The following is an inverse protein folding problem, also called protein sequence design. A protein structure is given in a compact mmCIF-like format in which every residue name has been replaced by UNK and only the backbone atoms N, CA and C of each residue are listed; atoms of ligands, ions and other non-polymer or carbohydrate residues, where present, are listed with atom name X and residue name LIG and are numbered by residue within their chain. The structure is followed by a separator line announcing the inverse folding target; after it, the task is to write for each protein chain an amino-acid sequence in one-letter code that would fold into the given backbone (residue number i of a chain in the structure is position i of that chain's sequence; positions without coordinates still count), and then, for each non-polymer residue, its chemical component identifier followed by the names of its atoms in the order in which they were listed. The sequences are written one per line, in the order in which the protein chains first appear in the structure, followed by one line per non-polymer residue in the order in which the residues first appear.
data_IF_242493939350
#
_entry.id   IF_242493939350
#
_cell.length_a   1.000
_cell.length_b   1.000
_cell.length_c   1.000
_cell.angle_alpha   90.00
_cell.angle_beta   90.00
_cell.angle_gamma   90.00
#
_symmetry.space_group_name_H-M   'P 1'
#
loop_
_entity.id
_entity.type
_entity.pdbx_description
1 polymer ?
#
# COMPACT_ATOMS: atom_id res chain seq x y z
N UNK A 1 -8.24 -25.16 -9.06
CA UNK A 1 -9.01 -24.56 -9.83
C UNK A 1 -8.94 -24.24 -11.30
N UNK A 2 -9.39 -25.37 -12.57
CA UNK A 2 -8.86 -25.16 -13.39
C UNK A 2 -9.10 -23.52 -14.26
N UNK A 3 -7.90 -23.39 -14.53
CA UNK A 3 -8.23 -21.66 -15.46
C UNK A 3 -8.25 -22.34 -16.82
N UNK A 4 -9.52 -21.28 -17.15
CA UNK A 4 -10.42 -21.65 -18.34
C UNK A 4 -8.92 -21.39 -19.08
N UNK A 5 -8.96 -21.79 -20.64
CA UNK A 5 -7.81 -21.94 -21.57
C UNK A 5 -8.50 -20.53 -22.53
N UNK A 6 -9.42 -20.38 -22.51
CA UNK A 6 -9.89 -18.70 -23.35
C UNK A 6 -9.19 -17.59 -22.95
N UNK A 7 -9.17 -17.71 -20.92
CA UNK A 7 -8.92 -16.25 -20.39
C UNK A 7 -7.22 -16.43 -20.68
N UNK A 8 -6.31 -17.33 -20.82
CA UNK A 8 -4.79 -17.58 -20.81
C UNK A 8 -4.11 -16.78 -22.03
N UNK A 9 -4.52 -16.07 -22.92
CA UNK A 9 -4.24 -15.65 -24.33
C UNK A 9 -4.41 -14.43 -23.92
N UNK A 10 -3.70 -13.42 -24.32
CA UNK A 10 -3.78 -12.10 -24.37
C UNK A 10 -5.07 -11.42 -25.15
N UNK A 11 -5.82 -11.01 -24.24
CA UNK A 11 -6.61 -9.94 -24.48
C UNK A 11 -6.67 -8.89 -25.48
N UNK A 12 -5.56 -8.40 -25.61
CA UNK A 12 -6.18 -7.37 -26.83
C UNK A 12 -5.45 -8.08 -28.03
N UNK A 13 -4.22 -9.09 -27.92
CA UNK A 13 -4.44 -9.67 -29.42
C UNK A 13 -5.56 -10.33 -29.86
N UNK A 14 -6.04 -11.17 -29.12
CA UNK A 14 -7.92 -11.85 -28.94
C UNK A 14 -9.03 -10.98 -29.53
N UNK A 15 -8.62 -9.57 -29.25
CA UNK A 15 -10.22 -8.55 -29.79
C UNK A 15 -9.26 -8.63 -31.25
N UNK A 16 -8.07 -8.76 -31.94
CA UNK A 16 -7.89 -8.18 -33.17
C UNK A 16 -8.44 -9.34 -33.91
N UNK A 17 -8.58 -10.37 -33.28
CA UNK A 17 -8.36 -11.47 -34.54
C UNK A 17 -10.11 -11.83 -34.39
N UNK A 18 -11.12 -11.20 -33.59
CA UNK A 18 -12.31 -11.91 -33.12
C UNK A 18 -13.28 -10.51 -33.63
N UNK A 19 -14.41 -10.41 -34.07
CA UNK A 19 -15.52 -10.17 -34.92
C UNK A 19 -15.93 -9.07 -33.35
N UNK A 20 -16.15 -8.07 -33.77
CA UNK A 20 -17.28 -7.46 -32.59
C UNK A 20 -18.40 -7.63 -31.84
N UNK A 21 -19.15 -8.40 -33.39
CA UNK A 21 -20.06 -9.46 -33.04
C UNK A 21 -19.87 -10.31 -32.21
N UNK A 22 -18.90 -11.25 -31.63
CA UNK A 22 -18.74 -12.11 -30.90
C UNK A 22 -18.93 -12.46 -29.93
N UNK A 23 -19.44 -10.49 -28.98
CA UNK A 23 -19.90 -10.12 -27.60
C UNK A 23 -20.76 -10.72 -27.81
N UNK A 24 -21.99 -10.94 -28.25
CA UNK A 24 -22.94 -11.53 -27.98
C UNK A 24 -23.25 -12.50 -28.01
N UNK A 25 -21.94 -13.82 -28.17
CA UNK A 25 -21.50 -14.90 -28.16
C UNK A 25 -20.80 -14.96 -26.65
N UNK A 26 -20.73 -14.07 -26.03
CA UNK A 26 -19.59 -14.29 -24.61
C UNK A 26 -20.34 -14.73 -23.87
N UNK A 27 -20.10 -15.74 -22.76
CA UNK A 27 -21.20 -16.47 -21.77
C UNK A 27 -21.66 -15.09 -20.96
N UNK A 28 -22.81 -15.46 -20.21
CA UNK A 28 -22.98 -14.83 -19.43
C UNK A 28 -22.64 -14.91 -18.08
N UNK A 29 -21.87 -14.21 -17.30
CA UNK A 29 -21.63 -14.42 -16.05
C UNK A 29 -22.92 -14.55 -14.88
N UNK A 30 -22.51 -16.15 -15.04
CA UNK A 30 -23.41 -16.49 -13.44
C UNK A 30 -22.60 -15.92 -12.44
N UNK A 31 -23.80 -15.77 -11.57
CA UNK A 31 -24.14 -15.21 -10.20
C UNK A 31 -23.16 -16.19 -9.14
N UNK A 32 -21.71 -15.90 -8.59
CA UNK A 32 -21.08 -16.97 -7.86
C UNK A 32 -20.38 -17.95 -8.75
N UNK A 33 -19.74 -17.27 -10.46
CA UNK A 33 -18.53 -17.65 -11.00
C UNK A 33 -17.38 -16.72 -10.30
N UNK A 34 -16.35 -17.85 -10.65
CA UNK A 34 -14.94 -17.65 -9.99
C UNK A 34 -14.68 -16.39 -11.09
N UNK A 35 -13.81 -15.35 -9.91
CA UNK A 35 -13.52 -14.29 -10.42
C UNK A 35 -12.37 -14.46 -11.77
N UNK A 36 -11.87 -15.75 -11.96
CA UNK A 36 -10.68 -15.73 -12.41
C UNK A 36 -11.49 -16.13 -13.83
N UNK A 37 -12.83 -16.05 -14.15
CA UNK A 37 -13.43 -16.05 -15.30
C UNK A 37 -14.25 -14.68 -15.45
N UNK A 38 -14.66 -14.12 -14.55
CA UNK A 38 -15.80 -12.65 -14.37
C UNK A 38 -14.69 -11.37 -15.12
N UNK A 39 -13.31 -11.48 -14.11
CA UNK A 39 -12.82 -10.11 -14.94
C UNK A 39 -12.06 -10.37 -16.07
N UNK A 40 -11.65 -11.51 -16.36
CA UNK A 40 -11.19 -11.68 -18.36
C UNK A 40 -12.59 -11.36 -19.03
N UNK A 41 -14.00 -11.63 -18.40
CA UNK A 41 -14.71 -12.05 -19.11
C UNK A 41 -15.22 -10.27 -19.38
N UNK A 42 -15.12 -9.41 -18.38
CA UNK A 42 -15.79 -8.38 -18.36
C UNK A 42 -15.17 -7.75 -19.13
N UNK A 43 -13.72 -7.89 -19.14
CA UNK A 43 -12.53 -7.05 -20.11
C UNK A 43 -12.62 -7.20 -21.58
N UNK A 44 -12.81 -8.26 -21.58
CA UNK A 44 -13.05 -9.02 -23.10
C UNK A 44 -14.42 -8.08 -23.94
N UNK A 45 -15.15 -8.07 -23.40
CA UNK A 45 -16.71 -7.32 -23.30
C UNK A 45 -16.55 -5.87 -23.27
N UNK A 46 -15.68 -5.11 -22.40
CA UNK A 46 -15.20 -4.20 -22.54
C UNK A 46 -14.71 -3.67 -23.88
N UNK A 47 -12.98 -4.67 -24.28
CA UNK A 47 -12.55 -4.24 -25.34
C UNK A 47 -13.68 -4.63 -27.00
N UNK A 48 -14.11 -5.25 -26.72
CA UNK A 48 -15.52 -5.63 -28.08
C UNK A 48 -16.03 -4.56 -28.29
N UNK A 49 -16.75 -4.05 -27.31
CA UNK A 49 -18.14 -2.71 -27.58
C UNK A 49 -17.21 -1.69 -27.22
N UNK A 50 -16.21 -1.24 -26.61
CA UNK A 50 -16.22 -0.07 -26.06
C UNK A 50 -16.57 0.63 -24.81
N UNK A 51 -17.43 0.49 -24.16
CA UNK A 51 -18.74 0.76 -23.21
C UNK A 51 -17.77 0.17 -21.69
N UNK A 52 -17.35 1.33 -21.23
CA UNK A 52 -16.65 1.28 -20.12
C UNK A 52 -17.93 1.02 -18.65
N UNK A 53 -18.67 0.43 -18.73
CA UNK A 53 -19.66 -0.23 -18.03
C UNK A 53 -18.73 -1.83 -17.39
N UNK A 54 -18.53 -2.48 -18.01
CA UNK A 54 -17.96 -3.90 -18.43
C UNK A 54 -16.43 -3.54 -17.85
N UNK A 55 -15.60 -2.57 -17.95
CA UNK A 55 -14.35 -2.59 -17.39
C UNK A 55 -14.91 -1.98 -15.59
N UNK A 56 -15.77 -1.11 -15.38
CA UNK A 56 -15.95 -0.52 -14.30
C UNK A 56 -16.78 -2.51 -13.54
N UNK A 57 -17.76 -2.58 -13.93
CA UNK A 57 -17.77 -4.17 -13.01
C UNK A 57 -16.57 -5.08 -13.36
N UNK A 58 -15.79 -5.24 -13.47
CA UNK A 58 -14.58 -5.90 -13.89
C UNK A 58 -13.83 -5.44 -12.24
N UNK A 59 -13.37 -3.99 -12.52
CA UNK A 59 -12.81 -3.59 -10.89
C UNK A 59 -14.54 -3.42 -10.10
N UNK A 60 -14.79 -3.59 -10.19
CA UNK A 60 -15.70 -3.40 -9.00
C UNK A 60 -15.96 -5.29 -7.90
N UNK A 61 -16.23 -6.15 -9.02
CA UNK A 61 -15.46 -7.44 -8.82
C UNK A 61 -14.59 -8.15 -8.50
N UNK A 62 -13.99 -7.56 -8.76
CA UNK A 62 -12.47 -7.31 -7.62
C UNK A 62 -12.33 -7.20 -6.01
N UNK A 63 -12.65 -5.40 -6.29
CA UNK A 63 -13.01 -5.05 -4.73
C UNK A 63 -13.89 -5.89 -4.10
N UNK A 64 -15.01 -6.61 -4.61
CA UNK A 64 -16.25 -7.14 -4.02
C UNK A 64 -15.41 -8.42 -3.44
N UNK A 65 -15.04 -9.03 -3.96
CA UNK A 65 -14.26 -10.78 -3.52
C UNK A 65 -13.42 -10.19 -2.54
N UNK A 66 -12.68 -9.00 -2.42
CA UNK A 66 -11.57 -8.73 -1.46
C UNK A 66 -12.19 -8.31 -0.29
N UNK A 67 -13.77 -7.40 -0.25
CA UNK A 67 -14.42 -7.01 0.68
C UNK A 67 -15.11 -7.95 1.40
N UNK A 68 -15.47 -9.29 0.76
CA UNK A 68 -16.71 -9.83 1.27
C UNK A 68 -16.35 -10.52 2.26
N UNK A 69 -15.04 -11.12 2.45
CA UNK A 69 -14.47 -11.80 3.76
C UNK A 69 -15.08 -10.25 5.09
N UNK A 70 -14.65 -9.81 4.83
CA UNK A 70 -14.58 -8.46 5.91
C UNK A 70 -16.32 -8.01 6.40
N UNK A 71 -17.43 -7.71 5.32
CA UNK A 71 -18.14 -7.70 5.43
C UNK A 71 -18.89 -9.21 6.37
N UNK A 72 -18.77 -10.23 5.44
CA UNK A 72 -18.80 -11.27 6.56
C UNK A 72 -18.35 -11.27 8.39
N UNK A 73 -17.09 -10.69 8.30
CA UNK A 73 -16.57 -10.89 9.59
C UNK A 73 -17.23 -9.49 10.17
N UNK A 74 -18.87 -9.35 10.46
CA UNK A 74 -18.70 -7.85 11.44
C UNK A 74 -18.78 -7.88 12.69
N UNK A 75 -17.87 -6.95 13.47
CA UNK A 75 -17.55 -6.56 14.80
C UNK A 75 -18.90 -6.20 15.67
N UNK A 76 -18.73 -5.85 16.62
CA UNK A 76 -19.00 -4.83 17.71
C UNK A 76 -18.44 -4.09 18.39
N UNK A 77 -18.16 -2.76 18.12
CA UNK A 77 -17.11 -1.91 19.07
C UNK A 77 -17.42 -1.94 20.64
N UNK A 78 -16.60 -1.96 21.44
CA UNK A 78 -17.12 -1.52 22.94
C UNK A 78 -16.02 -0.82 23.38
N UNK A 79 -16.19 0.51 24.33
CA UNK A 79 -15.34 1.19 24.99
C UNK A 79 -14.57 0.29 26.43
N UNK A 80 -12.78 0.20 25.90
CA UNK A 80 -12.73 -0.29 26.97
C UNK A 80 -11.23 0.33 27.69
N UNK A 81 -11.32 1.91 27.01
CA UNK A 81 -10.13 2.78 27.51
C UNK A 81 -10.88 3.82 28.79
N UNK A 82 -9.90 3.82 30.05
CA UNK A 82 -10.47 5.13 30.60
C UNK A 82 -10.77 6.23 30.43
N UNK A 83 -11.37 6.71 31.19
CA UNK A 83 -11.24 8.36 31.28
C UNK A 83 -10.12 9.30 31.09
N UNK A 84 -9.00 8.93 31.69
CA UNK A 84 -7.95 9.59 32.07
C UNK A 84 -6.40 9.21 30.72
N UNK A 85 -7.41 7.79 30.02
CA UNK A 85 -6.38 7.21 29.18
C UNK A 85 -6.68 7.88 27.56
N UNK A 86 -5.68 7.74 27.03
CA UNK A 86 -5.54 7.49 25.68
C UNK A 86 -4.43 6.58 25.27
N UNK A 87 -5.14 6.44 24.11
CA UNK A 87 -4.82 5.43 22.86
C UNK A 87 -3.69 5.89 22.13
N UNK A 88 -2.56 5.37 22.10
CA UNK A 88 -1.35 6.25 21.30
C UNK A 88 -0.48 4.77 20.01
N UNK A 89 -1.13 4.71 18.95
CA UNK A 89 -0.55 4.19 17.59
C UNK A 89 0.53 4.83 17.06
N UNK A 90 1.75 4.14 16.62
CA UNK A 90 1.98 4.61 15.72
C UNK A 90 2.84 3.67 14.96
N UNK A 91 3.58 3.96 13.64
CA UNK A 91 4.20 3.12 12.72
C UNK A 91 5.15 3.73 11.83
N UNK A 92 6.43 2.53 11.71
CA UNK A 92 7.68 3.08 10.84
C UNK A 92 6.61 3.10 9.14
N UNK A 93 7.39 3.82 8.19
CA UNK A 93 7.36 4.03 6.65
C UNK A 93 7.26 2.37 6.50
N UNK A 94 7.68 2.43 5.25
CA UNK A 94 8.21 0.76 4.58
C UNK A 94 9.34 1.20 3.08
N UNK A 95 10.54 0.69 3.14
CA UNK A 95 10.82 1.05 1.82
C UNK A 95 10.69 -0.23 0.94
N UNK A 96 10.17 -0.24 -0.41
CA UNK A 96 10.07 -1.47 -1.27
C UNK A 96 11.29 -1.70 -1.92
N UNK A 97 12.54 -2.93 -1.68
CA UNK A 97 13.76 -3.55 -2.09
C UNK A 97 13.42 -3.52 -3.61
N UNK A 98 12.62 -5.12 -3.54
CA UNK A 98 12.60 -5.69 -4.85
C UNK A 98 10.78 -6.21 -4.87
N UNK A 99 10.66 -6.56 -5.99
CA UNK A 99 9.01 -7.45 -5.42
C UNK A 99 7.32 -6.61 -6.04
N UNK A 100 7.56 -5.07 -5.78
CA UNK A 100 6.44 -4.61 -5.78
C UNK A 100 6.01 -5.08 -7.04
N UNK A 101 4.57 -4.59 -7.08
CA UNK A 101 3.46 -5.14 -8.22
C UNK A 101 2.96 -6.37 -8.11
N UNK A 102 3.90 -7.42 -7.61
CA UNK A 102 3.32 -8.69 -7.70
C UNK A 102 2.33 -9.19 -6.25
N UNK A 103 2.76 -7.78 -5.24
CA UNK A 103 1.30 -8.12 -4.37
C UNK A 103 -0.10 -7.72 -4.80
N UNK A 104 -0.04 -6.78 -5.91
CA UNK A 104 -1.22 -6.13 -6.27
C UNK A 104 -2.29 -7.32 -6.97
N UNK A 105 -3.53 -7.47 -6.70
CA UNK A 105 -4.30 -8.12 -7.09
C UNK A 105 -5.29 -7.86 -8.63
N UNK A 106 -5.25 -8.47 -9.31
CA UNK A 106 -5.22 -9.76 -9.42
C UNK A 106 -4.17 -10.87 -9.67
N UNK A 107 -3.28 -10.30 -9.80
CA UNK A 107 -1.95 -10.83 -10.29
C UNK A 107 -1.32 -11.22 -8.96
N UNK A 108 -1.43 -11.03 -8.00
CA UNK A 108 -0.96 -12.10 -6.51
C UNK A 108 -1.77 -13.14 -6.40
N UNK A 109 -3.06 -13.10 -6.87
CA UNK A 109 -4.27 -14.34 -6.42
C UNK A 109 -4.01 -15.17 -7.58
N UNK A 110 -3.48 -15.12 -8.50
CA UNK A 110 -3.11 -15.88 -9.87
C UNK A 110 -2.31 -16.69 -9.21
N UNK A 111 -0.83 -15.82 -9.00
CA UNK A 111 0.21 -16.29 -9.30
C UNK A 111 0.95 -16.29 -8.27
N UNK A 112 0.66 -15.51 -7.14
CA UNK A 112 1.47 -15.58 -5.76
C UNK A 112 2.02 -14.36 -5.68
N UNK A 113 2.36 -13.26 -4.76
CA UNK A 113 3.46 -12.25 -4.66
C UNK A 113 4.58 -12.85 -3.78
N UNK A 114 5.93 -12.03 -4.30
CA UNK A 114 7.13 -12.29 -3.33
C UNK A 114 7.73 -10.45 -3.67
N UNK A 115 7.22 -10.04 -2.28
CA UNK A 115 7.94 -8.39 -1.62
C UNK A 115 9.08 -8.63 -0.59
N UNK A 116 10.02 -8.22 -1.19
CA UNK A 116 11.03 -7.79 0.21
C UNK A 116 11.12 -6.45 0.59
N UNK A 117 11.15 -6.16 1.57
CA UNK A 117 10.15 -5.17 2.07
C UNK A 117 11.21 -4.54 3.51
N UNK A 118 11.67 -2.78 3.61
CA UNK A 118 12.27 -2.48 4.95
C UNK A 118 11.07 -1.74 5.73
N UNK A 119 10.51 -2.15 7.17
CA UNK A 119 10.42 -1.02 8.14
C UNK A 119 11.63 -0.25 8.54
N UNK A 120 11.02 0.91 7.98
CA UNK A 120 11.91 2.26 8.76
C UNK A 120 11.45 3.36 9.20
N UNK A 121 11.87 3.61 10.22
CA UNK A 121 11.79 5.34 11.17
C UNK A 121 12.68 5.89 10.67
N UNK A 122 12.06 7.57 10.43
CA UNK A 122 12.49 8.64 9.77
C UNK A 122 12.91 9.37 10.74
N UNK A 123 14.09 9.95 10.67
CA UNK A 123 15.01 11.05 11.80
C UNK A 123 14.77 10.08 13.03
N UNK A 124 15.01 8.84 13.11
CA UNK A 124 15.04 8.11 14.86
C UNK A 124 13.40 8.06 14.88
N UNK A 125 12.33 8.37 14.24
CA UNK A 125 10.87 8.30 14.77
C UNK A 125 9.86 7.09 14.16
N UNK A 126 8.55 6.85 14.58
CA UNK A 126 7.59 6.15 13.77
C UNK A 126 7.24 7.55 13.43
N UNK A 127 7.27 7.31 12.37
CA UNK A 127 6.35 8.81 10.95
C UNK A 127 5.07 9.12 11.37
N UNK A 128 4.16 7.86 10.88
CA UNK A 128 2.79 8.06 11.22
C UNK A 128 2.59 7.87 12.67
N UNK A 129 1.89 8.38 13.38
CA UNK A 129 1.04 8.75 14.49
C UNK A 129 -0.96 8.43 14.81
N UNK A 130 -1.35 7.85 15.82
CA UNK A 130 -2.44 8.38 15.60
C UNK A 130 -2.86 7.83 17.32
N UNK A 131 -3.81 8.73 17.88
CA UNK A 131 -4.07 9.39 18.99
C UNK A 131 -5.94 9.25 19.19
N UNK A 132 -6.30 8.08 20.41
CA UNK A 132 -7.37 7.81 20.29
C UNK A 132 -8.13 8.39 21.90
N UNK A 133 -8.44 9.44 22.30
CA UNK A 133 -9.11 9.64 23.54
C UNK A 133 -10.86 9.46 23.37
N UNK A 134 -11.22 8.92 25.11
CA UNK A 134 -12.93 9.04 25.02
C UNK A 134 -13.21 11.06 24.97
N UNK A 135 -14.61 10.88 24.62
CA UNK A 135 -15.84 12.35 24.97
C UNK A 135 -16.60 11.78 25.76
N UNK A 136 -17.09 12.97 26.39
CA UNK A 136 -18.41 12.67 26.68
C UNK A 136 -19.61 12.76 25.70
N UNK A 137 -19.35 13.83 24.51
CA UNK A 137 -20.45 13.77 23.79
C UNK A 137 -20.26 12.92 22.81
N UNK A 138 -21.69 12.42 22.55
CA UNK A 138 -22.17 11.46 21.30
C UNK A 138 -21.81 11.58 20.05
N UNK A 139 -20.41 11.93 19.87
CA UNK A 139 -19.86 12.32 18.17
C UNK A 139 -18.57 11.90 18.19
N UNK A 140 -17.99 11.70 17.36
CA UNK A 140 -16.58 11.34 16.73
C UNK A 140 -15.73 12.74 16.22
N UNK A 141 -15.12 13.34 16.64
CA UNK A 141 -14.48 14.09 16.58
C UNK A 141 -12.50 13.68 15.97
N UNK A 142 -12.47 14.23 14.50
CA UNK A 142 -11.49 13.48 13.80
C UNK A 142 -10.69 15.48 13.48
N UNK A 143 -9.29 14.99 13.76
CA UNK A 143 -7.87 16.57 13.75
C UNK A 143 -7.01 15.23 12.45
N UNK A 144 -6.15 16.25 12.11
CA UNK A 144 -5.18 15.76 11.33
C UNK A 144 -4.46 17.06 11.60
N UNK A 145 -3.02 16.19 12.09
CA UNK A 145 -2.09 17.58 12.61
C UNK A 145 -1.21 18.31 11.27
N UNK A 146 -0.90 17.26 10.29
CA UNK A 146 -0.45 18.11 8.96
C UNK A 146 -1.17 18.51 7.99
N UNK A 147 -2.57 18.48 7.82
CA UNK A 147 -3.34 19.41 7.33
C UNK A 147 -3.88 20.81 7.88
N UNK A 148 -3.71 20.62 9.27
CA UNK A 148 -4.24 21.70 10.04
C UNK A 148 -5.88 21.67 10.27
N UNK A 149 -6.27 20.44 9.89
CA UNK A 149 -8.13 20.38 9.69
C UNK A 149 -8.43 19.68 10.72
N UNK A 150 -9.64 20.19 11.06
CA UNK A 150 -10.90 19.39 12.27
C UNK A 150 -12.10 19.00 10.80
N UNK A 151 -13.35 17.90 11.72
CA UNK A 151 -14.39 17.20 11.29
C UNK A 151 -15.08 16.75 12.51
N UNK A 152 -16.08 17.22 13.14
CA UNK A 152 -17.17 16.12 13.44
C UNK A 152 -18.15 15.95 13.10
N UNK A 153 -17.71 14.52 13.38
CA UNK A 153 -18.91 13.66 12.69
C UNK A 153 -20.06 13.07 13.68
N UNK A 154 -20.96 13.21 13.15
CA UNK A 154 -22.51 13.06 14.03
C UNK A 154 -23.51 11.69 13.29
N UNK A 155 -23.21 11.96 11.89
CA UNK A 155 -24.15 10.89 11.29
C UNK A 155 -23.63 9.78 10.73
N UNK A 156 -24.34 8.97 10.06
CA UNK A 156 -23.84 7.28 9.47
C UNK A 156 -23.84 7.98 7.70
N UNK A 157 -24.56 8.78 7.06
CA UNK A 157 -23.91 9.83 6.21
C UNK A 157 -22.70 10.55 6.11
N UNK A 158 -22.35 11.48 6.96
CA UNK A 158 -21.33 12.08 7.54
C UNK A 158 -20.11 11.44 7.30
N UNK A 159 -20.05 9.66 7.86
CA UNK A 159 -19.14 9.07 8.28
C UNK A 159 -18.84 7.62 6.80
N UNK A 160 -19.90 8.34 5.75
CA UNK A 160 -20.02 7.28 4.70
C UNK A 160 -19.66 7.90 3.69
N UNK A 161 -19.44 9.58 3.74
CA UNK A 161 -19.26 10.83 2.87
C UNK A 161 -17.80 10.53 2.21
N UNK A 162 -17.35 9.90 1.92
CA UNK A 162 -15.70 10.24 0.73
C UNK A 162 -15.49 10.91 -0.06
N UNK A 163 -16.93 11.03 -0.54
CA UNK A 163 -16.68 12.32 -1.49
C UNK A 163 -15.92 13.89 -1.88
N UNK A 164 -15.42 14.47 -0.93
CA UNK A 164 -14.78 15.39 -0.03
C UNK A 164 -13.29 14.80 -0.03
N UNK A 165 -12.58 14.64 -1.37
CA UNK A 165 -11.16 14.11 -1.24
C UNK A 165 -10.31 15.54 -0.56
N UNK A 166 -10.90 16.60 -0.40
CA UNK A 166 -9.63 17.55 0.17
C UNK A 166 -9.77 17.67 1.88
N UNK A 167 -10.93 16.70 2.33
CA UNK A 167 -11.23 16.93 4.05
C UNK A 167 -10.27 16.27 4.36
N UNK A 168 -9.40 15.40 3.99
CA UNK A 168 -8.71 14.65 4.37
C UNK A 168 -8.56 13.51 5.53
N UNK A 169 -9.92 13.27 5.50
CA UNK A 169 -11.09 12.60 6.46
C UNK A 169 -11.00 11.43 6.35
N UNK A 170 -11.30 10.70 4.65
CA UNK A 170 -12.05 9.73 4.09
C UNK A 170 -11.11 8.58 4.86
N UNK A 171 -9.92 8.15 5.24
CA UNK A 171 -9.06 7.28 5.64
C UNK A 171 -9.60 6.86 6.98
N UNK A 172 -9.65 7.93 8.10
CA UNK A 172 -10.02 7.64 9.16
C UNK A 172 -11.69 7.30 9.80
N UNK A 173 -12.20 7.82 8.47
CA UNK A 173 -13.89 7.35 8.48
C UNK A 173 -13.89 6.20 7.91
N UNK A 174 -13.06 5.24 6.52
CA UNK A 174 -13.35 4.01 6.22
C UNK A 174 -12.48 3.17 7.27
N UNK A 175 -11.92 3.58 8.12
CA UNK A 175 -11.40 2.91 9.79
C UNK A 175 -12.15 2.58 10.00
N UNK A 176 -12.95 4.04 10.88
CA UNK A 176 -14.92 4.16 11.99
C UNK A 176 -15.64 2.91 11.18
N UNK A 177 -15.69 3.31 9.42
CA UNK A 177 -16.80 1.96 9.12
C UNK A 177 -16.26 0.69 9.51
N UNK A 178 -14.71 0.18 8.80
CA UNK A 178 -14.43 -1.12 9.75
C UNK A 178 -14.43 -1.65 10.47
N UNK A 179 -14.33 -1.25 11.65
CA UNK A 179 -14.67 -1.19 13.25
C UNK A 179 -16.04 -1.09 13.34
N UNK A 180 -17.14 -1.15 12.77
CA UNK A 180 -18.22 -1.40 13.31
C UNK A 180 -18.98 0.29 13.47
N UNK A 181 -18.49 0.89 13.20
CA UNK A 181 -19.20 2.29 14.06
C UNK A 181 -20.27 2.43 12.53
N UNK A 182 -20.82 1.26 11.03
CA UNK A 182 -21.78 1.55 10.50
C UNK A 182 -22.35 0.18 10.43
N UNK A 183 -23.71 0.39 10.18
CA UNK A 183 -24.16 -0.48 9.99
C UNK A 183 -24.03 -1.86 9.01
N UNK A 184 -23.41 -1.69 8.09
CA UNK A 184 -23.12 -2.83 7.31
C UNK A 184 -22.01 -3.71 8.03
N UNK A 185 -20.83 -2.94 8.95
CA UNK A 185 -20.09 -3.17 9.66
C UNK A 185 -19.93 -4.43 10.54
N UNK A 186 -21.04 -3.48 10.84
CA UNK A 186 -21.83 -3.76 12.81
C UNK A 186 -22.52 -4.61 12.91
N UNK A 187 -22.56 -6.08 13.95
CA UNK A 187 -22.99 -6.77 14.12
C UNK A 187 -24.59 -5.94 14.69
N UNK A 188 -24.18 -5.21 15.51
CA UNK A 188 -25.21 -4.27 16.16
C UNK A 188 -26.09 -2.89 15.19
N UNK A 189 -27.10 -3.40 15.19
CA UNK A 189 -27.59 -2.26 13.87
C UNK A 189 -28.38 -1.23 14.60
N UNK A 190 -28.05 0.13 14.85
CA UNK A 190 -28.51 1.37 15.36
C UNK A 190 -29.67 1.66 14.59
N UNK A 191 -30.15 2.91 15.30
CA UNK A 191 -31.21 3.41 14.02
C UNK A 191 -30.36 4.92 13.77
N UNK A 192 -29.24 5.40 14.88
CA UNK A 192 -28.24 6.46 14.08
C UNK A 192 -27.20 6.07 14.62
N UNK A 193 -26.02 6.92 14.50
CA UNK A 193 -24.10 6.82 14.85
C UNK A 193 -24.53 7.63 16.45
N UNK A 194 -25.24 8.77 17.01
CA UNK A 194 -25.22 9.06 18.14
C UNK A 194 -26.05 8.16 19.00
N UNK A 195 -26.74 7.04 18.84
CA UNK A 195 -27.23 6.02 19.85
C UNK A 195 -26.21 4.76 19.52
N UNK A 196 -25.37 4.43 18.74
CA UNK A 196 -24.50 3.89 18.55
C UNK A 196 -23.11 3.87 19.77
N UNK A 197 -22.99 5.47 19.84
CA UNK A 197 -22.28 6.26 20.75
C UNK A 197 -22.43 5.85 22.06
N UNK A 198 -24.22 6.55 22.09
CA UNK A 198 -24.49 6.04 23.58
C UNK A 198 -24.75 4.94 24.28
N UNK A 199 -24.90 3.60 23.41
CA UNK A 199 -24.64 2.44 24.04
C UNK A 199 -23.29 2.09 24.21
N UNK A 200 -22.10 2.66 23.50
CA UNK A 200 -20.86 1.78 23.73
C UNK A 200 -20.48 3.36 25.16
N UNK A 201 -21.28 3.67 25.24
CA UNK A 201 -21.19 4.67 26.36
C UNK A 201 -19.98 5.84 26.26
N UNK A 202 -19.55 6.54 25.41
CA UNK A 202 -18.74 7.58 25.00
C UNK A 202 -18.76 8.14 23.59
N UNK A 203 -18.44 9.39 23.23
CA UNK A 203 -17.47 9.44 22.07
C UNK A 203 -16.48 9.21 21.48
N UNK A 204 -15.96 9.73 20.66
CA UNK A 204 -14.00 9.72 20.51
C UNK A 204 -13.12 10.65 19.60
N UNK A 205 -12.89 11.19 20.27
CA UNK A 205 -11.24 12.12 19.51
C UNK A 205 -10.33 11.39 18.83
N UNK A 206 -9.77 11.51 17.61
CA UNK A 206 -9.13 11.03 16.81
C UNK A 206 -8.51 11.79 16.43
N UNK A 207 -7.03 11.93 17.27
CA UNK A 207 -5.70 13.12 16.25
C UNK A 207 -4.98 12.10 15.62
N UNK A 208 -4.63 12.68 14.59
CA UNK A 208 -3.38 11.58 13.64
C UNK A 208 -2.85 12.60 12.98
N UNK A 209 -1.60 12.27 12.78
CA UNK A 209 -0.32 13.01 11.31
C UNK A 209 0.46 11.62 10.88
N UNK A 210 0.80 12.34 9.65
CA UNK A 210 1.97 11.86 8.85
C UNK A 210 3.06 12.99 8.35
N UNK A 211 4.22 12.62 9.08
CA UNK A 211 5.40 13.23 8.87
C UNK A 211 6.22 12.98 7.46
N UNK A 212 5.49 12.00 6.38
CA UNK A 212 5.84 11.97 5.58
C UNK A 212 4.65 12.60 4.27
N UNK A 213 5.18 13.64 3.52
CA UNK A 213 4.53 14.23 2.23
C UNK A 213 3.43 12.72 1.66
N UNK A 214 2.42 13.55 1.15
CA UNK A 214 1.49 12.80 0.23
C UNK A 214 2.03 12.34 -0.70
N UNK A 215 1.88 11.12 -1.52
CA UNK A 215 2.82 10.58 -2.88
C UNK A 215 3.97 10.50 -2.41
N UNK A 216 4.41 10.18 -1.66
CA UNK A 216 6.35 10.24 -1.83
C UNK A 216 6.77 8.64 -1.72
N UNK A 217 5.51 7.54 -1.84
CA UNK A 217 5.86 6.31 -2.31
C UNK A 217 6.64 5.51 -0.86
N UNK A 218 6.34 5.77 0.01
CA UNK A 218 6.67 5.13 1.21
C UNK A 218 5.94 4.59 1.75
N UNK A 219 4.32 4.08 1.16
CA UNK A 219 3.37 3.14 1.73
C UNK A 219 2.69 4.25 2.55
N UNK A 220 2.74 5.63 2.91
CA UNK A 220 1.82 6.65 4.00
C UNK A 220 0.58 6.19 4.22
N UNK A 221 -0.62 5.99 3.11
CA UNK A 221 -2.09 5.91 3.21
C UNK A 221 -2.24 4.33 3.59
N UNK A 222 -1.77 3.83 3.48
CA UNK A 222 -1.80 2.41 3.81
C UNK A 222 -1.26 1.77 4.92
N UNK A 223 -0.04 2.85 5.57
CA UNK A 223 0.24 2.98 7.06
C UNK A 223 -0.03 3.54 8.03
N UNK A 224 -0.71 4.89 7.83
CA UNK A 224 -1.81 5.72 8.20
C UNK A 224 -3.09 4.73 8.04
N UNK A 225 -4.00 4.46 7.54
CA UNK A 225 -4.77 3.18 8.03
C UNK A 225 -4.33 2.18 8.61
N UNK A 226 -3.32 1.63 9.05
CA UNK A 226 -3.10 0.53 9.53
C UNK A 226 -2.72 0.98 10.85
N UNK A 227 -2.22 2.57 11.34
CA UNK A 227 -1.78 2.59 12.33
C UNK A 227 -3.28 3.21 13.24
N UNK A 228 -4.10 4.20 12.47
CA UNK A 228 -5.23 4.08 12.77
C UNK A 228 -6.25 3.28 13.28
N UNK A 229 -6.25 2.27 12.61
CA UNK A 229 -7.13 0.68 12.76
C UNK A 229 -6.62 -0.11 13.92
N UNK A 230 -4.99 -0.03 14.23
CA UNK A 230 -4.52 -0.44 15.23
C UNK A 230 -5.10 0.45 16.85
N UNK A 231 -5.08 1.87 16.49
CA UNK A 231 -5.47 2.27 17.87
C UNK A 231 -7.08 2.09 17.88
N UNK A 232 -7.71 2.03 17.25
CA UNK A 232 -9.27 1.43 16.86
C UNK A 232 -9.34 0.14 17.44
N UNK A 233 -8.42 -0.89 17.04
CA UNK A 233 -8.61 -2.17 17.94
C UNK A 233 -8.48 -2.25 19.39
N UNK A 234 -7.39 -1.38 19.67
CA UNK A 234 -7.24 -1.81 21.13
C UNK A 234 -8.40 -1.00 21.84
N UNK A 235 -8.66 0.59 21.46
CA UNK A 235 -9.80 1.34 21.95
C UNK A 235 -10.70 0.57 22.37
N UNK A 236 -11.80 0.18 20.67
CA UNK A 236 -12.85 -0.64 20.86
C UNK A 236 -12.54 -2.20 21.45
N UNK A 237 -11.77 -2.51 21.94
CA UNK A 237 -11.87 -4.32 21.85
C UNK A 237 -11.78 -5.09 21.40
N UNK A 238 -11.66 -4.75 19.89
CA UNK A 238 -11.66 -5.49 19.07
C UNK A 238 -10.70 -6.44 18.81
N UNK A 239 -9.47 -7.07 19.35
CA UNK A 239 -8.19 -7.65 19.25
C UNK A 239 -7.59 -8.20 18.15
N UNK A 240 -7.79 -7.46 17.20
CA UNK A 240 -7.48 -7.46 16.21
C UNK A 240 -5.44 -7.64 16.26
N UNK A 241 -5.11 -9.54 15.48
CA UNK A 241 -3.62 -9.34 15.52
C UNK A 241 -3.49 -8.21 14.25
N UNK A 242 -1.92 -8.37 13.90
CA UNK A 242 -1.34 -7.22 12.95
C UNK A 242 -1.50 -8.03 11.55
N UNK A 243 -1.83 -9.32 11.51
CA UNK A 243 -2.33 -9.87 10.07
C UNK A 243 -3.88 -9.10 9.85
N UNK A 244 -4.68 -9.30 10.80
CA UNK A 244 -5.99 -9.01 10.81
C UNK A 244 -6.10 -7.15 10.54
N UNK A 245 -5.35 -6.17 10.87
CA UNK A 245 -5.24 -5.02 10.59
C UNK A 245 -4.93 -5.09 9.28
N UNK A 246 -3.83 -5.66 8.65
CA UNK A 246 -3.06 -5.99 7.25
C UNK A 246 -4.19 -5.79 6.67
N UNK A 247 -5.06 -7.19 6.61
CA UNK A 247 -6.21 -7.61 5.98
C UNK A 247 -7.52 -6.22 5.70
N UNK A 248 -7.62 -5.76 6.70
CA UNK A 248 -8.36 -4.45 7.01
C UNK A 248 -8.02 -3.69 6.11
N UNK A 249 -6.97 -3.35 6.28
CA UNK A 249 -6.46 -2.13 5.33
C UNK A 249 -6.08 -2.48 3.59
N UNK A 250 -6.43 -3.64 3.36
CA UNK A 250 -6.04 -3.96 2.06
C UNK A 250 -7.91 -3.54 2.02
N UNK A 251 -8.41 -4.19 2.60
CA UNK A 251 -9.82 -3.49 2.35
C UNK A 251 -10.63 -2.39 2.39
N UNK A 252 -9.74 -1.11 3.22
CA UNK A 252 -9.70 -0.11 3.03
C UNK A 252 -9.64 0.56 1.81
N UNK A 253 -8.46 -0.18 1.43
CA UNK A 253 -7.97 0.39 -0.10
C UNK A 253 -8.80 -0.55 -1.28
N UNK A 254 -9.34 -1.19 -1.01
CA UNK A 254 -10.76 -1.68 -2.20
C UNK A 254 -12.18 -0.57 -1.47
N UNK A 255 -12.19 0.12 -0.71
CA UNK A 255 -13.21 1.58 -0.24
C UNK A 255 -12.77 2.63 -0.71
N UNK A 256 -11.59 2.66 -0.81
CA UNK A 256 -11.29 3.99 -1.20
C UNK A 256 -10.55 4.34 -2.46
N UNK A 257 -10.18 3.72 -3.16
CA UNK A 257 -9.10 3.58 -4.41
C UNK A 257 -9.44 2.59 -5.62
N UNK A 258 -8.72 2.88 -6.61
CA UNK A 258 -8.62 2.17 -7.80
C UNK A 258 -7.97 0.34 -7.22
N UNK A 259 -7.89 0.24 -6.32
CA UNK A 259 -7.24 -0.82 -5.57
C UNK A 259 -5.84 -0.38 -5.17
N UNK A 260 -5.04 -1.70 -4.76
CA UNK A 260 -3.99 -1.41 -3.90
C UNK A 260 -3.38 -3.05 -3.40
N UNK A 261 -2.05 -3.24 -3.72
CA UNK A 261 -1.50 -4.40 -2.95
C UNK A 261 -1.23 -4.41 -1.39
N UNK A 262 -0.78 -5.51 -0.82
CA UNK A 262 -0.89 -5.78 0.40
C UNK A 262 0.55 -5.50 0.71
N UNK A 263 1.75 -4.96 -0.35
CA UNK A 263 2.99 -5.06 0.40
C UNK A 263 2.97 -3.43 1.50
N UNK A 264 2.09 -2.42 1.82
CA UNK A 264 2.75 -1.21 2.26
C UNK A 264 2.37 -1.65 3.73
N UNK A 265 1.09 -1.87 4.07
CA UNK A 265 0.81 -2.22 5.56
C UNK A 265 1.83 -3.42 5.85
N UNK A 266 1.55 -4.57 5.47
CA UNK A 266 2.81 -5.44 5.78
C UNK A 266 4.21 -5.10 5.70
N UNK A 267 4.72 -4.18 4.95
CA UNK A 267 6.17 -4.23 5.01
C UNK A 267 6.31 -2.95 5.90
N UNK A 268 5.57 -2.18 6.70
CA UNK A 268 5.65 -0.81 7.50
C UNK A 268 4.94 -1.54 9.30
N UNK A 269 3.68 -2.17 9.23
CA UNK A 269 3.28 -2.95 10.25
C UNK A 269 4.46 -3.80 11.09
N UNK A 270 4.78 -4.61 9.96
CA UNK A 270 5.98 -5.85 11.01
C UNK A 270 7.31 -5.13 10.63
N UNK A 271 8.01 -5.15 11.64
CA UNK A 271 9.07 -5.05 11.73
C UNK A 271 10.60 -5.31 10.69
N UNK A 272 11.81 -4.39 10.49
CA UNK A 272 12.47 -5.19 9.93
C UNK A 272 12.90 -5.52 8.55
N UNK A 273 13.99 -6.20 8.42
CA UNK A 273 13.44 -6.40 6.46
C UNK A 273 12.70 -7.74 6.28
N UNK A 274 12.71 -8.03 5.41
CA UNK A 274 11.56 -9.43 5.01
C UNK A 274 11.70 -9.59 3.59
N UNK A 275 11.16 -10.61 3.46
CA UNK A 275 10.49 -11.48 2.35
C UNK A 275 9.18 -11.87 2.82
N UNK A 276 7.70 -11.13 2.25
CA UNK A 276 6.58 -11.26 2.26
C UNK A 276 6.63 -12.24 0.51
N UNK A 277 5.53 -13.41 1.33
CA UNK A 277 5.22 -13.96 -0.17
C UNK A 277 3.61 -14.54 0.40
N UNK A 278 2.91 -14.14 -0.79
CA UNK A 278 1.72 -15.21 -1.16
C UNK A 278 1.96 -16.09 -1.89
N UNK A 279 0.71 -16.91 -1.73
CA UNK A 279 0.62 -18.11 -2.54
C UNK A 279 -0.98 -18.11 -3.28
N UNK A 280 -1.09 -18.76 -4.55
CA UNK A 280 -2.29 -18.64 -4.95
C UNK A 280 -3.56 -18.48 -4.78
N UNK A 281 -4.27 -17.97 -5.06
CA UNK A 281 -5.40 -18.06 -4.17
C UNK A 281 -6.25 -16.69 -3.58
N UNK A 282 -7.43 -16.80 -3.48
CA UNK A 282 -7.94 -15.17 -3.05
C UNK A 282 -7.72 -14.98 -1.68
N UNK A 283 -7.33 -15.61 -0.86
CA UNK A 283 -6.98 -15.74 0.28
C UNK A 283 -5.40 -15.11 0.42
N UNK A 284 -5.33 -13.63 0.26
CA UNK A 284 -3.80 -12.95 0.39
C UNK A 284 -3.44 -12.32 1.33
N UNK A 285 -3.17 -13.43 2.61
CA UNK A 285 -2.70 -13.39 3.48
C UNK A 285 -0.96 -13.72 3.80
N UNK A 286 0.28 -12.57 3.73
CA UNK A 286 1.51 -13.08 3.19
C UNK A 286 2.09 -13.83 5.00
N UNK A 287 2.61 -15.05 4.39
CA UNK A 287 3.69 -15.20 4.77
C UNK A 287 5.61 -14.41 4.94
N UNK A 288 5.97 -14.14 6.24
CA UNK A 288 6.72 -13.61 6.45
C UNK A 288 8.30 -14.37 6.42
N UNK A 289 8.91 -13.96 6.03
CA UNK A 289 10.09 -14.48 6.06
C UNK A 289 11.49 -12.89 6.30
N UNK A 290 11.48 -13.26 8.04
CA UNK A 290 12.51 -12.11 8.38
C UNK A 290 13.89 -12.22 7.09
N UNK A 291 14.60 -11.64 7.03
CA UNK A 291 16.03 -11.03 6.60
C UNK A 291 16.62 -10.62 7.30
N UNK A 292 18.07 -10.87 7.65
CA UNK A 292 19.54 -10.32 8.20
C UNK A 292 19.43 -8.94 7.86
N UNK A 293 19.51 -8.14 8.80
CA UNK A 293 19.87 -6.54 9.10
C UNK A 293 21.24 -5.93 8.91
N UNK A 294 22.19 -7.09 8.92
CA UNK A 294 23.80 -7.01 8.80
C UNK A 294 24.36 -5.84 8.23
N UNK A 295 23.21 -6.37 6.93
CA UNK A 295 23.45 -4.99 5.85
C UNK A 295 23.18 -3.83 5.88
N UNK A 296 22.62 -3.21 6.73
CA UNK A 296 22.22 -2.30 7.06
C UNK A 296 22.95 -1.46 8.59
N UNK A 297 23.46 -2.54 8.94
CA UNK A 297 24.03 -1.99 10.36
C UNK A 297 25.60 -2.30 10.41
N UNK A 298 25.95 -2.62 9.20
CA UNK A 298 27.28 -2.64 8.76
C UNK A 298 28.22 -1.48 9.14
N UNK A 299 29.30 -1.12 10.01
CA UNK A 299 29.41 0.21 10.05
C UNK A 299 30.18 0.50 9.17
N UNK A 300 30.90 -0.21 8.06
CA UNK A 300 31.49 0.21 6.74
C UNK A 300 30.61 0.55 5.84
N UNK A 301 29.43 -0.11 5.94
CA UNK A 301 28.53 0.16 4.83
C UNK A 301 26.70 0.87 4.61
N UNK A 302 26.29 0.57 5.95
CA UNK A 302 25.38 1.55 6.65
C UNK A 302 25.25 2.73 6.06
N UNK A 303 26.38 3.53 6.12
CA UNK A 303 26.41 5.03 5.75
C UNK A 303 26.28 4.94 4.24
N UNK A 304 26.57 3.78 3.73
CA UNK A 304 26.45 3.58 2.09
C UNK A 304 25.07 3.80 1.50
N UNK A 305 23.91 3.89 1.71
CA UNK A 305 22.80 3.40 1.78
C UNK A 305 21.90 4.71 2.15
N UNK A 306 21.37 5.66 0.91
CA UNK A 306 21.20 7.03 1.41
C UNK A 306 19.56 7.19 0.77
N UNK A 307 18.40 7.59 2.16
CA UNK A 307 17.22 8.50 1.02
C UNK A 307 17.34 9.58 0.90
N UNK A 308 16.99 9.98 -0.75
CA UNK A 308 16.21 11.33 -0.99
C UNK A 308 14.84 11.79 -1.24
N UNK A 309 14.49 12.31 -0.71
CA UNK A 309 13.30 12.97 -1.01
C UNK A 309 13.91 13.99 -2.41
N UNK A 310 13.18 13.68 -3.43
CA UNK A 310 12.95 14.38 -4.71
C UNK A 310 12.47 15.69 -4.68
N UNK A 311 11.44 15.76 -3.54
CA UNK A 311 10.28 17.24 -4.08
C UNK A 311 9.39 17.00 -4.99
N UNK A 312 9.38 15.66 -5.41
CA UNK A 312 8.05 15.62 -6.49
C UNK A 312 6.92 14.77 -5.70
N UNK A 313 5.79 15.18 -5.83
CA UNK A 313 4.86 14.33 -5.38
C UNK A 313 3.90 13.63 -6.65
N UNK A 314 3.90 12.54 -6.86
CA UNK A 314 2.68 12.04 -7.56
C UNK A 314 1.60 11.16 -7.06
N UNK A 315 0.49 11.09 -7.24
CA UNK A 315 -0.50 10.17 -7.01
C UNK A 315 -0.58 9.06 -7.52
N UNK A 316 -0.47 7.93 -7.24
CA UNK A 316 -0.12 6.84 -8.10
C UNK A 316 -1.70 5.97 -8.60
N UNK A 317 -2.71 7.03 -8.59
CA UNK A 317 -3.80 6.60 -9.04
C UNK A 317 -4.61 6.00 -10.46
N UNK A 318 -3.61 6.72 -11.26
CA UNK A 318 -3.23 6.43 -13.12
C UNK A 318 -2.79 5.35 -13.33
N UNK A 319 -1.74 5.36 -12.56
CA UNK A 319 -0.69 3.95 -12.82
C UNK A 319 -1.01 2.57 -12.71
N UNK A 320 -1.81 2.74 -11.21
CA UNK A 320 -2.07 1.80 -10.55
C UNK A 320 -3.20 1.27 -11.82
N UNK A 321 -4.38 1.99 -11.87
CA UNK A 321 -5.44 1.89 -12.77
C UNK A 321 -4.84 0.96 -14.29
N UNK A 322 -3.64 1.44 -15.08
CA UNK A 322 -3.48 1.11 -16.16
C UNK A 322 -2.72 -0.49 -15.79
N UNK A 323 -1.67 -0.48 -14.96
CA UNK A 323 -1.07 -1.79 -14.30
C UNK A 323 -2.13 -2.94 -14.31
N UNK A 324 -3.29 -2.91 -13.39
CA UNK A 324 -4.16 -3.73 -12.93
C UNK A 324 -4.82 -4.01 -13.90
N UNK A 325 -5.13 -3.20 -14.82
CA UNK A 325 -5.93 -3.54 -16.51
C UNK A 325 -5.01 -4.47 -17.08
N UNK A 326 -3.99 -3.78 -17.59
CA UNK A 326 -2.98 -4.78 -17.98
C UNK A 326 -3.11 -6.34 -17.34
N UNK A 327 -3.35 -6.58 -16.37
CA UNK A 327 -3.34 -8.21 -15.71
C UNK A 327 -4.37 -8.47 -15.83
N UNK A 328 -6.11 -7.38 -16.18
CA UNK A 328 -6.96 -8.09 -16.59
C UNK A 328 -7.14 -8.92 -17.53
N UNK A 329 -6.73 -7.82 -18.56
CA UNK A 329 -6.20 -8.07 -19.77
C UNK A 329 -5.45 -9.44 -20.32
N UNK A 330 -4.38 -10.14 -19.32
CA UNK A 330 -3.64 -11.17 -19.44
C UNK A 330 -2.63 -10.70 -20.35
N UNK A 331 -2.44 -9.25 -20.19
CA UNK A 331 -0.82 -8.72 -21.38
C UNK A 331 0.43 -9.56 -21.14
N UNK A 332 0.91 -10.05 -21.94
CA UNK A 332 2.10 -11.44 -21.94
C UNK A 332 2.97 -10.23 -21.47
N UNK A 333 3.18 -9.40 -21.83
CA UNK A 333 4.68 -8.60 -21.83
C UNK A 333 4.09 -7.74 -20.14
N UNK A 334 3.50 -7.25 -19.71
CA UNK A 334 3.68 -7.05 -17.89
C UNK A 334 3.40 -8.45 -16.99
N UNK A 335 2.92 -9.30 -17.51
CA UNK A 335 3.28 -10.89 -17.16
C UNK A 335 4.27 -11.26 -17.02
N UNK A 336 5.06 -11.33 -18.11
CA UNK A 336 6.56 -12.35 -18.05
C UNK A 336 7.37 -10.92 -17.51
N UNK A 337 7.30 -9.32 -16.88
CA UNK A 337 7.92 -8.23 -16.39
C UNK A 337 7.58 -8.63 -15.17
N UNK A 338 6.50 -8.95 -14.49
CA UNK A 338 5.97 -9.31 -12.93
C UNK A 338 6.87 -10.49 -12.78
N UNK A 339 6.66 -12.00 -14.11
CA UNK A 339 7.34 -13.34 -13.01
C UNK A 339 9.28 -12.81 -12.67
N UNK A 340 9.77 -11.90 -13.50
CA UNK A 340 10.34 -11.08 -13.73
C UNK A 340 11.22 -10.87 -12.20
N UNK A 341 10.15 -9.85 -12.02
CA UNK A 341 10.11 -8.91 -10.37
C UNK A 341 10.11 -10.28 -9.37
N UNK A 342 9.44 -10.76 -9.73
CA UNK A 342 9.08 -11.96 -8.90
C UNK A 342 10.24 -13.10 -8.26
N UNK A 343 10.75 -13.18 -9.41
CA UNK A 343 12.24 -13.57 -8.93
C UNK A 343 13.17 -13.14 -8.63
N UNK A 344 13.64 -11.42 -9.49
CA UNK A 344 14.28 -10.84 -8.39
C UNK A 344 14.15 -10.90 -6.95
N UNK A 345 13.24 -10.54 -6.56
CA UNK A 345 12.75 -10.55 -5.10
C UNK A 345 13.35 -11.62 -4.66
N UNK A 346 13.14 -12.78 -5.24
CA UNK A 346 13.77 -13.88 -3.99
C UNK A 346 15.51 -14.00 -4.30
N UNK A 347 15.93 -13.21 -5.40
CA UNK A 347 17.46 -13.18 -5.66
C UNK A 347 17.73 -12.39 -4.36
N UNK A 348 17.36 -10.87 -4.70
CA UNK A 348 17.57 -10.03 -3.61
C UNK A 348 17.24 -10.61 -2.39
N UNK A 349 16.55 -11.34 -1.78
CA UNK A 349 16.63 -12.23 -0.40
C UNK A 349 17.55 -13.02 -0.11
N UNK A 350 18.05 -13.54 -1.09
CA UNK A 350 19.25 -14.61 -1.02
C UNK A 350 20.46 -13.89 -0.93
N UNK A 351 20.51 -12.84 -1.54
CA UNK A 351 21.90 -11.91 -1.72
C UNK A 351 21.86 -11.10 0.16
N UNK A 352 20.68 -10.62 0.83
CA UNK A 352 20.77 -10.14 1.78
C UNK A 352 20.88 -11.10 2.89
N UNK A 353 20.79 -12.12 2.62
CA UNK A 353 20.97 -13.18 3.65
C UNK A 353 22.14 -13.52 3.42
N UNK A 354 22.95 -13.75 2.41
CA UNK A 354 24.39 -13.75 2.78
C UNK A 354 25.20 -12.70 2.97
N UNK A 355 24.67 -11.20 2.88
CA UNK A 355 25.08 -9.95 3.79
C UNK A 355 26.72 -9.47 2.30
N UNK A 356 26.03 -9.88 1.14
CA UNK A 356 27.04 -9.47 0.05
C UNK A 356 26.15 -7.74 -0.80
N UNK A 357 27.08 -6.55 0.50
CA UNK A 357 27.30 -5.52 -0.10
C UNK A 357 26.83 -5.20 -1.51
N UNK A 358 27.95 -5.54 -2.18
CA UNK A 358 27.99 -5.54 -3.63
C UNK A 358 27.05 -5.60 -4.52
N UNK A 359 26.59 -7.18 -4.16
CA UNK A 359 25.56 -7.78 -4.95
C UNK A 359 24.56 -6.99 -4.70
N UNK A 360 24.20 -6.50 -3.20
CA UNK A 360 22.66 -6.14 -3.10
C UNK A 360 22.71 -4.59 -3.68
N UNK A 361 24.17 -4.12 -4.04
CA UNK A 361 23.64 -3.05 -4.62
C UNK A 361 23.46 -2.90 -6.14
N UNK A 362 23.99 -3.90 -6.86
CA UNK A 362 23.74 -4.37 -7.97
C UNK A 362 22.17 -4.67 -8.00
N UNK A 363 21.65 -5.76 -7.01
CA UNK A 363 20.05 -6.19 -7.36
C UNK A 363 18.88 -5.08 -7.19
N UNK A 364 19.87 -3.98 -6.39
CA UNK A 364 18.63 -2.65 -6.39
C UNK A 364 18.54 -1.69 -7.41
N UNK A 365 19.75 -1.61 -8.55
CA UNK A 365 20.10 -1.69 -9.91
C UNK A 365 19.13 -1.82 -10.83
N UNK A 366 18.84 -3.52 -10.41
CA UNK A 366 18.25 -4.17 -11.58
C UNK A 366 16.71 -4.14 -11.20
N UNK A 367 16.68 -3.89 -9.87
CA UNK A 367 14.95 -3.31 -9.45
C UNK A 367 14.40 -2.44 -10.66
N UNK A 368 15.18 -1.51 -10.20
CA UNK A 368 15.11 -0.07 -11.01
C UNK A 368 15.06 -0.44 -12.53
N UNK A 369 15.58 -1.02 -13.25
CA UNK A 369 15.73 -1.30 -14.61
C UNK A 369 13.74 -2.29 -15.09
N UNK A 370 13.69 -2.82 -14.31
CA UNK A 370 12.91 -4.00 -14.09
C UNK A 370 11.56 -2.75 -13.71
N UNK A 371 11.25 -2.03 -12.98
CA UNK A 371 10.10 -1.34 -12.45
C UNK A 371 9.90 -0.44 -13.72
N UNK A 372 10.79 0.52 -14.45
CA UNK A 372 11.23 1.40 -15.67
C UNK A 372 10.67 0.01 -16.57
N UNK A 373 10.73 -0.71 -17.02
CA UNK A 373 10.67 -1.67 -18.07
C UNK A 373 8.50 -2.04 -17.81
N UNK A 374 8.27 -1.97 -16.39
CA UNK A 374 7.42 -2.43 -16.01
C UNK A 374 6.28 -1.12 -16.37
N UNK A 375 6.68 0.03 -15.78
CA UNK A 375 6.20 1.56 -16.22
C UNK A 375 7.22 2.29 -16.67
N UNK A 376 7.42 3.03 -17.81
CA UNK A 376 8.23 4.02 -18.47
C UNK A 376 7.83 5.27 -17.59
N UNK A 377 6.76 5.48 -16.95
CA UNK A 377 6.50 6.87 -16.21
C UNK A 377 7.57 7.27 -15.13
N UNK A 378 8.02 5.61 -14.48
CA UNK A 378 8.70 5.56 -13.15
C UNK A 378 9.78 6.86 -13.41
N UNK A 379 10.43 7.16 -14.46
CA UNK A 379 11.24 7.65 -14.59
C UNK A 379 11.09 9.08 -15.21
N UNK A 380 10.79 9.75 -14.77
CA UNK A 380 10.29 10.87 -15.40
C UNK A 380 11.89 11.85 -15.81
N UNK A 381 11.64 13.05 -16.34
CA UNK A 381 13.00 14.51 -17.18
C UNK A 381 13.63 14.10 -15.32
N UNK A 382 12.82 14.78 -14.42
CA UNK A 382 13.53 15.30 -13.03
C UNK A 382 14.36 14.57 -12.37
N UNK A 383 13.57 13.21 -12.12
CA UNK A 383 14.59 11.72 -11.76
C UNK A 383 15.25 11.74 -12.35
N UNK A 384 15.41 11.62 -13.80
CA UNK A 384 17.04 11.32 -14.86
C UNK A 384 17.68 12.01 -14.29
N UNK A 385 17.45 13.66 -14.01
CA UNK A 385 18.20 14.66 -14.00
C UNK A 385 19.30 14.44 -12.79
N UNK A 386 18.27 14.22 -11.33
CA UNK A 386 18.93 13.59 -10.29
C UNK A 386 19.83 12.51 -10.00
N UNK A 387 19.71 11.26 -10.72
CA UNK A 387 20.44 9.96 -10.86
C UNK A 387 21.89 10.78 -12.18
N UNK A 388 21.67 11.73 -12.78
CA UNK A 388 22.50 11.73 -13.51
C UNK A 388 23.92 12.29 -12.94
N UNK A 389 23.46 13.25 -11.85
CA UNK A 389 24.31 13.51 -11.01
C UNK A 389 24.81 12.75 -9.84
N UNK A 390 24.52 11.45 -9.84
CA UNK A 390 25.19 10.54 -8.77
C UNK A 390 25.53 9.10 -9.10
N UNK A 391 25.15 8.79 -10.57
CA UNK A 391 25.09 7.53 -11.21
C UNK A 391 26.65 6.65 -10.97
N UNK A 392 27.62 7.77 -11.31
CA UNK A 392 29.26 7.69 -11.54
C UNK A 392 29.51 7.13 -10.09
N UNK A 393 28.65 7.66 -8.78
CA UNK A 393 29.10 6.82 -7.67
C UNK A 393 28.36 5.79 -7.01
N UNK A 394 27.22 5.16 -7.89
CA UNK A 394 26.23 4.07 -7.24
C UNK A 394 26.11 2.75 -7.79
N UNK A 395 26.00 1.92 -6.76
CA UNK A 395 25.78 0.52 -7.23
C UNK A 395 24.31 0.38 -7.85
N UNK A 396 23.65 0.93 -6.96
CA UNK A 396 22.28 0.96 -7.96
C UNK A 396 21.52 2.39 -6.61
N UNK A 397 20.61 2.25 -7.36
CA UNK A 397 19.12 3.19 -6.65
C UNK A 397 17.70 2.69 -7.46
N UNK A 398 16.77 2.94 -6.81
CA UNK A 398 15.28 2.80 -6.63
C UNK A 398 14.13 3.63 -6.37
N UNK A 399 13.04 3.77 -6.96
CA UNK A 399 12.35 4.70 -6.23
C UNK A 399 11.48 3.44 -5.11
N UNK A 400 11.13 3.46 -4.19
CA UNK A 400 10.89 2.83 -2.94
C UNK A 400 9.13 2.27 -2.91
N UNK A 401 8.59 3.40 -3.90
CA UNK A 401 7.09 2.95 -4.45
C UNK A 401 6.72 3.27 -5.56
N UNK A 402 5.21 3.51 -6.59
CA UNK A 402 4.87 3.16 -7.24
C UNK A 402 5.76 3.51 -8.73
N UNK A 403 6.65 4.78 -8.82
CA UNK A 403 7.38 5.93 -9.36
C UNK A 403 7.03 6.94 -9.68
N UNK A 404 7.81 7.07 -10.33
CA UNK A 404 7.58 9.24 -10.93
C UNK A 404 7.67 9.84 -9.87
N UNK A 405 8.08 10.01 -8.68
CA UNK A 405 8.51 10.91 -8.12
C UNK A 405 8.38 10.38 -6.19
N UNK A 406 8.45 11.31 -5.31
CA UNK A 406 8.83 10.71 -3.85
C UNK A 406 10.22 10.57 -3.29
N UNK A 407 10.63 9.46 -3.28
CA UNK A 407 11.66 9.12 -2.31
C UNK A 407 12.68 8.40 -3.15
N UNK A 408 13.78 8.46 -3.49
CA UNK A 408 14.83 7.62 -3.68
C UNK A 408 15.89 7.01 -2.80
N UNK A 409 15.79 5.76 -3.09
CA UNK A 409 16.58 4.82 -2.23
C UNK A 409 18.14 4.62 -2.77
N UNK A 410 19.03 4.85 -2.76
CA UNK A 410 20.69 5.03 -3.15
C UNK A 410 21.59 4.02 -2.46
N UNK A 411 22.60 3.25 -3.21
CA UNK A 411 23.36 2.43 -3.07
C UNK A 411 24.49 3.05 -3.03
N UNK A 412 25.29 3.57 -2.36
CA UNK A 412 26.67 4.12 -2.91
C UNK A 412 27.66 3.27 -2.68
N UNK A 413 28.56 3.11 -3.62
CA UNK A 413 29.76 1.75 -3.64
C UNK A 413 30.92 1.67 -2.47
N UNK A 414 31.15 2.88 -1.77
CA UNK A 414 31.99 3.01 -0.87
C UNK A 414 31.66 4.12 -0.01
N UNK A 415 32.01 4.40 1.03
CA UNK A 415 31.72 5.40 2.18
C UNK A 415 32.15 7.02 1.26
N UNK A 416 33.56 6.75 0.68
CA UNK A 416 33.43 8.47 -0.28
C UNK A 416 33.01 8.64 -1.16
N UNK A 417 32.12 7.66 -1.98
CA UNK A 417 31.43 7.72 -2.86
C UNK A 417 29.88 8.27 -1.87
N UNK A 418 29.83 7.92 -1.13
CA UNK A 418 28.54 8.11 -0.12
C UNK A 418 28.41 9.38 0.44
N UNK A 419 29.83 9.91 0.54
CA UNK A 419 29.65 11.27 1.23
C UNK A 419 30.04 11.88 0.06
N UNK A 420 30.30 11.94 -1.29
CA UNK A 420 30.33 12.53 -2.43
C UNK A 420 29.11 12.42 -3.07
N UNK A 421 27.92 11.75 -3.16
CA UNK A 421 26.61 11.98 -3.37
C UNK A 421 25.86 12.90 -2.02
N UNK A 422 25.99 12.49 -1.31
CA UNK A 422 25.43 13.60 -0.23
C UNK A 422 25.88 14.76 -0.91
N UNK A 423 26.87 15.11 -0.68
CA UNK A 423 27.64 16.61 -1.11
C UNK A 423 27.23 16.95 -2.52
N UNK A 424 26.78 15.92 -3.72
CA UNK A 424 25.92 16.86 -4.77
C UNK A 424 24.33 17.00 -4.42
N UNK A 425 24.19 15.70 -4.15
CA UNK A 425 21.94 15.84 -3.59
C UNK A 425 22.44 17.61 -2.89
N UNK A 426 22.74 17.72 -1.87
CA UNK A 426 23.05 19.07 -1.06
C UNK A 426 22.79 20.28 -1.73
N UNK A 427 23.51 20.04 -2.97
CA UNK A 427 23.81 21.23 -4.15
C UNK A 427 22.64 21.24 -5.27
N UNK A 428 21.83 19.98 -5.77
CA UNK A 428 20.97 20.16 -6.33
C UNK A 428 19.83 21.22 -6.18
N UNK A 429 19.55 22.17 -6.82
CA UNK A 429 18.38 23.05 -6.90
C UNK A 429 17.90 22.88 -7.86
N UNK A 430 17.49 21.70 -8.45
CA UNK A 430 16.03 21.24 -9.63
C UNK A 430 14.69 21.14 -8.38
N UNK A 431 14.99 21.07 -7.27
CA UNK A 431 13.37 21.18 -6.37
C UNK A 431 13.53 21.81 -5.24
N UNK A 432 12.77 22.83 -5.04
CA UNK A 432 13.26 23.65 -3.43
C UNK A 432 12.63 22.69 -2.06
N UNK A 433 11.87 21.71 -2.37
CA UNK A 433 11.58 20.86 -1.37
C UNK A 433 12.33 19.72 -1.15
N UNK A 434 13.64 19.35 -2.12
CA UNK A 434 14.44 17.87 -1.99
C UNK A 434 14.78 18.19 -0.66
N UNK A 435 15.51 16.93 -0.61
CA UNK A 435 16.01 16.92 1.18
C UNK A 435 16.96 15.43 1.04
N UNK A 436 17.85 15.13 1.70
CA UNK A 436 18.19 14.21 2.54
C UNK A 436 17.84 13.65 3.86
N UNK A 437 17.09 12.66 4.39
CA UNK A 437 16.61 12.32 4.93
C UNK A 437 17.10 10.95 5.71
N UNK A 438 17.36 11.04 7.14
CA UNK A 438 18.00 9.55 7.95
C UNK A 438 16.56 8.90 7.87
N UNK A 439 17.49 7.52 8.30
CA UNK A 439 16.23 6.53 8.43
C UNK A 439 17.15 5.52 8.87
N UNK A 440 16.83 4.70 9.55
CA UNK A 440 17.13 3.34 10.65
C UNK A 440 15.86 2.10 10.35
N UNK A 441 15.99 1.04 10.64
CA UNK A 441 15.64 0.02 10.40
C UNK A 441 14.47 0.08 11.68
N UNK A 442 13.35 -0.14 11.66
CA UNK A 442 12.58 0.07 12.63
C UNK A 442 12.35 -1.73 13.25
N UNK A 443 12.84 -1.88 14.36
CA UNK A 443 13.16 -3.05 14.87
C UNK A 443 11.93 -3.52 15.71
N UNK A 444 10.44 -2.61 15.58
CA UNK A 444 9.42 -2.70 16.40
C UNK A 444 8.58 -2.76 15.96
N UNK A 445 8.35 -2.17 14.43
CA UNK A 445 7.17 -2.39 13.51
C UNK A 445 6.16 -1.31 14.32
N UNK A 446 4.58 -1.50 14.15
CA UNK A 446 3.80 -1.16 14.48
C UNK A 446 3.69 -1.03 16.12
N UNK A 447 3.38 0.00 16.60
CA UNK A 447 2.82 -0.23 18.19
C UNK A 447 1.64 0.46 18.83
N UNK A 448 1.04 0.15 19.79
CA UNK A 448 -0.31 0.55 20.69
C UNK A 448 0.13 0.71 21.80
N UNK A 449 0.04 1.47 22.14
CA UNK A 449 0.05 1.62 24.19
C UNK A 449 -0.96 2.80 24.28
N UNK A 450 -1.26 2.56 25.90
CA UNK A 450 -2.24 3.45 26.64
C UNK A 450 -1.30 3.89 27.78
N UNK A 451 -1.42 5.11 28.00
CA UNK A 451 -0.74 6.36 29.24
C UNK A 451 -2.01 6.87 29.77
#
# INVERSE_FOLDING_TARGET
MLKSIFFQIDLRHAEKEMNKSFVNHLPEIEIGESIYKQLPNSMLKYLLSENSKYEKEAFQGLAETILEPIKLKKVTPSCTVLEDQIVWSRSPARIDLAGGWTDTPPHCMMDGGDVVTVAIELNGQPPLQAYIRRTEESSINLRSIDLGKQEQITTYESLTDYSNLDSGFSIPKACLNLCGFHPDFSKVKYSSLQNQLRDIGCGLDITFFSAIPKGSGLGTSSLLSGTILSALSDFCGLNWDEHEICNRVLALEQLLTSGGGWQDQYGGIFPGVKLLHTEKGVNQIPLIKWLPDSLFKDPEYAGCMILFYTGITRVAKNLLGEIVEGMFLNDKNGILALDEIKRHANYIAEVIQQGDFIAFGKAIKETWKLKNRLDSDSNNQEIQRIIDTIDDLCLGYTLPGAGGGGYLFIVAKDPQSAAEVRRRLRKYTGNTRNRLVDFTISTQGNKVSRS
#
